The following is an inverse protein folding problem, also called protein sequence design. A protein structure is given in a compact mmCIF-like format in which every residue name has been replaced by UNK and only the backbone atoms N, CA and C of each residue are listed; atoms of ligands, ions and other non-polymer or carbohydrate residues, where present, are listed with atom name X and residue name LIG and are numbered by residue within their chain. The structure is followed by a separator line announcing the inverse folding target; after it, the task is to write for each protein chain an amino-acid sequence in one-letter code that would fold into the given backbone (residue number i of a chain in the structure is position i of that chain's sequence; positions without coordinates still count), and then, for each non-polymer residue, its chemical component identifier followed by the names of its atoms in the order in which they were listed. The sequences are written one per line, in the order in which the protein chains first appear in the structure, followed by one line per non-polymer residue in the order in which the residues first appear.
data_IF_096744307813
#
_entry.id   IF_096744307813
#
_cell.length_a   1.000
_cell.length_b   1.000
_cell.length_c   1.000
_cell.angle_alpha   90.00
_cell.angle_beta   90.00
_cell.angle_gamma   90.00
#
_symmetry.space_group_name_H-M   'P 1'
#
loop_
_entity.id
_entity.type
_entity.pdbx_description
1 polymer ?
#
# COMPACT_ATOMS: atom_id res chain seq x y z
N UNK A 1 7.77 -13.27 8.47
CA UNK A 1 7.06 -12.86 8.75
C UNK A 1 6.27 -11.63 7.71
N UNK A 2 5.08 -11.88 7.10
CA UNK A 2 4.92 -11.56 5.86
C UNK A 2 4.33 -10.07 5.66
N UNK A 3 4.22 -9.78 4.64
CA UNK A 3 3.22 -8.30 4.08
C UNK A 3 2.25 -8.36 4.02
N UNK A 4 1.22 -7.33 4.14
CA UNK A 4 0.07 -6.87 3.45
C UNK A 4 -0.56 -6.40 2.38
N UNK A 5 -0.98 -6.51 1.13
CA UNK A 5 -1.22 -4.74 0.46
C UNK A 5 -2.85 -4.61 0.49
N UNK A 6 -3.41 -3.41 1.27
CA UNK A 6 -4.52 -3.02 1.21
C UNK A 6 -4.71 -2.41 -0.17
N UNK A 7 -5.87 -2.62 -0.71
CA UNK A 7 -6.10 -1.79 -2.10
C UNK A 7 -7.86 -1.18 -2.26
N UNK A 8 -7.82 -0.17 -3.12
CA UNK A 8 -9.51 0.38 -3.22
C UNK A 8 -9.25 0.89 -4.69
N UNK A 9 -10.41 1.09 -4.94
CA UNK A 9 -10.56 1.67 -6.10
C UNK A 9 -10.97 3.56 -5.95
N UNK A 10 -11.62 3.55 -4.61
CA UNK A 10 -11.83 4.54 -3.97
C UNK A 10 -10.86 5.32 -3.18
N UNK A 11 -10.25 6.74 -4.11
CA UNK A 11 -9.62 7.85 -2.84
C UNK A 11 -9.81 8.13 -1.95
N UNK A 12 -11.11 8.04 -1.19
CA UNK A 12 -11.76 9.00 -0.44
C UNK A 12 -11.48 7.41 1.31
N UNK A 13 -11.50 6.38 0.53
CA UNK A 13 -12.04 5.71 1.49
C UNK A 13 -10.46 5.35 1.99
N UNK A 14 -9.66 5.43 1.32
CA UNK A 14 -8.31 4.67 0.99
C UNK A 14 -7.26 5.92 1.95
N UNK A 15 -7.74 7.16 2.21
CA UNK A 15 -7.11 8.05 2.61
C UNK A 15 -8.05 8.01 4.42
N UNK A 16 -8.77 7.94 4.08
CA UNK A 16 -9.74 7.39 6.00
C UNK A 16 -8.97 6.22 6.32
N UNK A 17 -8.93 5.38 5.58
CA UNK A 17 -8.24 4.15 6.40
C UNK A 17 -6.85 4.30 6.97
N UNK A 18 -5.92 4.92 5.80
CA UNK A 18 -4.53 5.28 6.06
C UNK A 18 -4.56 6.32 7.26
N UNK A 19 -5.14 7.04 7.31
CA UNK A 19 -5.65 8.16 8.82
C UNK A 19 -6.04 7.43 9.87
N UNK A 20 -7.07 5.88 9.79
CA UNK A 20 -7.07 5.45 11.22
C UNK A 20 -6.31 4.42 11.30
N UNK A 21 -5.16 4.24 10.52
CA UNK A 21 -4.09 3.10 10.77
C UNK A 21 -3.01 3.79 10.96
N UNK A 22 -3.23 4.73 11.21
CA UNK A 22 -1.48 6.08 10.74
C UNK A 22 -0.37 5.07 9.97
N UNK A 23 -0.62 4.46 8.68
CA UNK A 23 -0.17 3.87 7.64
C UNK A 23 -0.07 5.22 6.01
N UNK A 24 1.53 5.62 5.68
CA UNK A 24 1.15 5.61 4.49
C UNK A 24 0.65 5.09 3.23
N UNK A 25 0.23 5.64 2.49
CA UNK A 25 -0.55 5.46 0.99
C UNK A 25 0.53 6.00 0.39
N UNK A 26 1.18 4.29 -0.54
CA UNK A 26 1.23 4.54 -1.76
C UNK A 26 0.07 4.70 -3.09
N UNK A 27 0.24 6.05 -3.66
CA UNK A 27 -1.07 6.52 -4.39
C UNK A 27 0.08 7.19 -5.65
N UNK A 28 -0.96 7.36 -7.12
CA UNK A 28 0.55 8.09 -8.16
C UNK A 28 0.82 9.60 -7.58
N UNK A 29 0.18 10.28 -6.73
CA UNK A 29 0.42 11.55 -6.18
C UNK A 29 0.90 12.20 -5.11
N UNK A 30 1.84 11.03 -4.52
CA UNK A 30 2.39 10.87 -3.27
C UNK A 30 3.68 11.23 -3.40
N UNK A 31 3.95 12.79 -2.31
CA UNK A 31 5.32 12.92 -2.41
C UNK A 31 6.22 11.35 -1.48
N UNK A 32 7.40 11.03 -2.18
CA UNK A 32 7.96 9.89 -1.58
C UNK A 32 7.46 8.80 -2.33
N UNK A 33 6.59 8.01 -3.14
CA UNK A 33 6.62 6.90 -3.70
C UNK A 33 7.50 6.45 -3.70
N UNK A 34 8.36 6.16 -4.16
CA UNK A 34 9.42 5.47 -4.43
C UNK A 34 10.05 4.81 -3.08
N UNK A 35 10.51 5.65 -2.09
CA UNK A 35 10.65 5.25 -0.49
C UNK A 35 9.76 4.51 0.24
N UNK A 36 8.38 5.01 0.10
CA UNK A 36 6.99 3.96 0.41
C UNK A 36 7.56 2.26 0.08
N UNK A 37 7.66 2.67 -1.27
CA UNK A 37 8.01 1.17 -2.01
C UNK A 37 8.98 0.52 -1.45
N UNK A 38 10.18 1.34 -1.52
CA UNK A 38 11.35 0.53 -0.78
C UNK A 38 11.41 0.23 0.37
N UNK A 39 10.91 0.94 1.47
CA UNK A 39 10.35 0.55 2.53
C UNK A 39 9.79 -0.64 3.02
N UNK A 40 8.97 -0.60 1.90
CA UNK A 40 7.77 -2.00 2.08
C UNK A 40 8.38 -3.13 1.57
N UNK A 41 9.30 -2.77 0.12
CA UNK A 41 10.18 -4.47 0.14
C UNK A 41 10.78 -4.46 0.82
N UNK A 42 11.53 -3.58 1.12
CA UNK A 42 12.61 -3.93 2.46
C UNK A 42 11.94 -4.61 3.69
N UNK A 43 10.82 -4.40 3.78
CA UNK A 43 10.07 -5.06 4.87
C UNK A 43 10.08 -3.89 6.35
N UNK A 44 10.80 -3.17 6.14
CA UNK A 44 10.35 -2.14 6.84
C UNK A 44 9.39 -1.88 7.14
N UNK A 45 8.70 -1.23 6.39
CA UNK A 45 6.83 -1.38 6.73
C UNK A 45 6.08 -2.54 6.36
N UNK A 46 5.29 -3.17 6.36
CA UNK A 46 4.83 -4.65 6.54
C UNK A 46 3.43 -4.15 5.64
N UNK A 47 2.26 -2.99 5.96
CA UNK A 47 1.12 -3.01 5.22
C UNK A 47 1.62 -1.74 4.10
N UNK A 48 1.29 -2.11 2.65
CA UNK A 48 1.15 -0.77 1.54
C UNK A 48 -0.14 -0.67 1.51
N UNK A 49 -0.99 0.69 1.00
CA UNK A 49 -1.98 0.90 1.30
C UNK A 49 -2.15 1.46 -0.59
N UNK A 50 -2.68 0.70 -1.71
CA UNK A 50 -2.67 1.43 -2.61
C UNK A 50 -4.04 1.33 -3.56
N UNK A 51 -3.91 2.39 -4.45
CA UNK A 51 -5.28 2.82 -5.18
C UNK A 51 -5.05 1.83 -6.36
N UNK A 52 -6.30 1.00 -6.60
CA UNK A 52 -5.94 0.00 -7.74
C UNK A 52 -4.93 0.00 -7.74
N UNK A 53 -4.81 -1.81 -7.60
CA UNK A 53 -3.68 -3.10 -7.86
C UNK A 53 -2.80 -2.86 -8.62
N UNK A 54 -3.40 -2.12 -10.07
CA UNK A 54 -2.50 -2.19 -11.28
C UNK A 54 -1.38 -1.12 -11.10
N UNK A 55 -1.07 -0.22 -10.11
CA UNK A 55 -0.13 0.70 -9.92
C UNK A 55 1.16 0.09 -9.31
N UNK A 56 1.16 -1.58 -9.07
CA UNK A 56 2.43 -2.06 -8.62
C UNK A 56 2.62 -2.95 -9.70
N UNK A 57 3.73 -2.50 -10.51
CA UNK A 57 4.36 -3.14 -12.03
C UNK A 57 5.15 -3.76 -11.17
N UNK A 58 6.09 -4.20 -9.93
CA UNK A 58 6.53 -4.55 -9.26
C UNK A 58 6.43 -6.05 -8.51
N UNK A 59 7.79 -7.39 -8.71
CA UNK A 59 7.47 -7.98 -8.10
C UNK A 59 7.16 -7.87 -6.33
N UNK A 60 6.68 -8.15 -5.79
CA UNK A 60 7.14 -8.20 -3.79
C UNK A 60 7.17 -9.23 -3.55
N UNK A 61 8.20 -9.77 -3.01
CA UNK A 61 8.36 -11.27 -2.19
C UNK A 61 7.38 -11.06 -0.85
N UNK A 62 7.00 -12.23 -0.31
CA UNK A 62 6.66 -11.99 0.89
C UNK A 62 5.27 -11.56 1.10
N UNK A 63 4.59 -11.02 0.30
CA UNK A 63 3.03 -11.23 0.19
C UNK A 63 2.00 -11.99 0.75
N UNK A 64 1.83 -11.92 1.80
CA UNK A 64 0.63 -13.24 2.57
C UNK A 64 -0.74 -12.89 2.75
N UNK A 65 -1.49 -11.72 2.70
CA UNK A 65 -2.60 -11.23 2.79
C UNK A 65 -2.74 -9.88 1.38
N UNK A 66 -3.79 -9.88 1.00
CA UNK A 66 -4.42 -8.58 0.09
C UNK A 66 -5.84 -8.42 0.38
N UNK A 67 -6.08 -7.80 0.91
CA UNK A 67 -7.31 -6.92 1.11
C UNK A 67 -8.01 -5.83 0.03
N UNK A 68 -8.72 -6.23 -0.45
CA UNK A 68 -9.84 -5.13 -1.52
C UNK A 68 -10.62 -4.96 -0.37
N UNK A 69 -10.68 -3.66 -0.69
CA UNK A 69 -12.31 -2.86 -0.23
C UNK A 69 -12.67 -2.10 -1.18
N UNK A 70 -14.02 -2.27 -1.21
CA UNK A 70 -14.79 -1.64 -2.21
C UNK A 70 -15.11 -0.61 -1.85
#
# INVERSE_FOLDING_TARGET
TGKVVVYSSIVGKIKRIAQALDCSVYYYNTVGKASILSEFIDGKQRVIIVISALGIEVDIPDIRCIIYID
#
